data_IF_221534562375
#
_entry.id   IF_221534562375
#
_cell.length_a   1.000
_cell.length_b   1.000
_cell.length_c   1.000
_cell.angle_alpha   90.00
_cell.angle_beta   90.00
_cell.angle_gamma   90.00
#
_symmetry.space_group_name_H-M   'P 1'
#
loop_
_entity.id
_entity.type
_entity.pdbx_description
1 polymer ?
#
# COMPACT_ATOMS: atom_id res chain seq x y z
N UNK A 1 5.49 15.28 13.21
CA UNK A 1 4.57 14.23 12.46
C UNK A 1 3.37 14.67 11.49
N UNK A 2 3.22 14.43 10.63
CA UNK A 2 1.63 14.68 10.24
C UNK A 2 0.95 13.59 9.84
N UNK A 3 -0.26 13.59 10.26
CA UNK A 3 -1.38 12.29 9.86
C UNK A 3 -2.32 13.16 9.91
N UNK A 4 -2.82 12.62 8.53
CA UNK A 4 -4.38 13.24 8.47
C UNK A 4 -5.56 11.71 7.54
N UNK A 5 -7.01 11.82 7.60
CA UNK A 5 -7.57 10.66 7.05
C UNK A 5 -8.34 11.87 5.72
N UNK A 6 -7.95 11.29 4.81
CA UNK A 6 -7.85 12.03 3.23
C UNK A 6 -9.02 10.89 2.88
N UNK A 7 -10.60 11.57 2.36
CA UNK A 7 -11.85 10.67 1.76
C UNK A 7 -11.14 11.14 -0.17
N UNK A 8 -10.85 9.72 -0.15
CA UNK A 8 -10.31 9.54 -1.99
C UNK A 8 -12.01 9.24 -2.47
N UNK A 9 -12.89 8.48 -1.95
CA UNK A 9 -14.21 8.09 -2.33
C UNK A 9 -15.50 8.82 -1.15
N UNK A 10 -16.30 9.51 -0.81
CA UNK A 10 -17.20 9.31 -0.54
C UNK A 10 -18.20 8.33 -0.18
N UNK A 11 -18.83 8.48 -1.59
CA UNK A 11 -20.15 7.08 -1.55
C UNK A 11 -19.60 5.94 -1.04
N UNK A 12 -18.57 5.65 -1.55
CA UNK A 12 -18.00 4.17 -1.13
C UNK A 12 -17.20 4.08 0.23
N UNK A 13 -17.04 5.22 0.98
CA UNK A 13 -16.31 5.08 2.41
C UNK A 13 -15.15 4.97 2.01
N UNK A 14 -14.02 5.27 0.70
CA UNK A 14 -13.08 5.20 0.61
C UNK A 14 -11.93 6.05 1.55
N UNK A 15 -10.98 6.11 2.43
CA UNK A 15 -10.00 6.60 2.71
C UNK A 15 -8.64 6.27 2.80
N UNK A 16 -7.90 7.06 2.67
CA UNK A 16 -6.44 7.39 3.12
C UNK A 16 -6.07 7.83 4.37
N UNK A 17 -5.43 7.07 5.09
CA UNK A 17 -5.12 8.03 6.20
C UNK A 17 -3.51 8.09 5.50
N UNK A 18 -2.92 9.68 6.34
CA UNK A 18 -1.74 9.51 6.03
C UNK A 18 -0.63 9.50 7.36
N UNK A 19 1.06 9.02 7.30
CA UNK A 19 1.56 9.27 8.31
C UNK A 19 2.93 9.73 8.09
N UNK A 20 3.25 10.53 7.73
CA UNK A 20 4.31 11.86 7.35
C UNK A 20 5.08 11.95 7.97
N UNK A 21 6.86 12.05 8.39
CA UNK A 21 7.39 11.95 9.28
C UNK A 21 8.36 13.31 8.76
N UNK A 22 8.68 13.82 9.74
CA UNK A 22 10.15 14.82 9.36
C UNK A 22 10.68 14.74 8.79
N UNK A 23 11.30 15.48 7.65
CA UNK A 23 12.96 15.76 7.04
C UNK A 23 13.35 16.81 7.30
N UNK A 24 15.01 16.59 7.26
CA UNK A 24 15.69 17.97 7.26
C UNK A 24 15.92 18.09 8.86
N UNK A 25 15.89 19.37 8.78
CA UNK A 25 16.42 20.02 10.57
C UNK A 25 18.10 19.39 11.06
N UNK A 26 17.76 18.43 12.08
CA UNK A 26 18.79 17.68 13.03
C UNK A 26 18.88 16.46 11.77
N UNK A 27 18.26 16.38 11.00
CA UNK A 27 18.53 15.16 10.41
C UNK A 27 18.68 15.85 8.68
N UNK A 28 20.19 16.03 9.35
CA UNK A 28 20.47 16.67 7.58
C UNK A 28 21.01 16.19 6.37
N UNK A 29 20.89 14.65 6.48
CA UNK A 29 21.12 13.76 5.33
C UNK A 29 19.69 13.51 5.03
N UNK A 30 18.83 13.45 5.50
CA UNK A 30 17.59 12.81 5.01
C UNK A 30 16.67 13.98 4.34
N UNK A 31 16.61 14.42 2.83
CA UNK A 31 15.86 14.93 2.24
C UNK A 31 14.60 14.48 1.47
N UNK A 32 14.62 13.64 2.25
CA UNK A 32 13.08 12.47 1.32
C UNK A 32 13.09 10.56 2.00
N UNK A 33 12.07 10.31 1.97
CA UNK A 33 12.20 8.41 3.21
C UNK A 33 11.39 7.69 1.47
N UNK A 34 11.16 6.86 2.16
CA UNK A 34 10.40 5.86 0.85
C UNK A 34 9.11 6.21 1.73
N UNK A 35 8.25 5.07 0.43
CA UNK A 35 6.64 4.96 1.60
C UNK A 35 6.49 3.93 0.97
N UNK A 36 5.31 3.61 2.15
CA UNK A 36 4.22 2.22 2.39
C UNK A 36 2.70 2.61 2.36
N UNK A 37 2.39 1.65 1.29
CA UNK A 37 1.10 1.67 1.09
C UNK A 37 0.25 0.28 2.33
N UNK A 38 -0.27 0.38 3.11
CA UNK A 38 -0.73 -0.84 3.80
C UNK A 38 -2.20 -0.89 3.45
N UNK A 39 -2.30 -1.97 2.92
CA UNK A 39 -4.02 -2.06 2.80
C UNK A 39 -4.10 -3.79 3.48
N UNK A 40 -5.42 -3.47 4.29
CA UNK A 40 -5.66 -4.50 5.48
C UNK A 40 -6.44 -5.81 4.69
N UNK A 41 -6.72 -6.40 5.56
CA UNK A 41 -7.30 -7.52 4.95
C UNK A 41 -8.89 -7.33 5.26
N UNK A 42 -9.77 -8.26 5.74
CA UNK A 42 -10.82 -8.57 5.90
C UNK A 42 -12.13 -9.17 4.80
N UNK A 43 -11.37 -9.82 4.02
CA UNK A 43 -12.68 -10.45 2.85
C UNK A 43 -13.22 -9.56 2.31
N UNK A 44 -13.00 -8.22 2.14
CA UNK A 44 -13.82 -7.58 1.33
C UNK A 44 -14.74 -7.22 2.06
N UNK A 45 -15.17 -7.48 3.44
CA UNK A 45 -16.35 -7.63 3.97
C UNK A 45 -16.03 -5.95 4.84
N UNK A 46 -14.75 -5.87 5.57
CA UNK A 46 -14.28 -4.81 6.50
C UNK A 46 -12.70 -4.65 5.90
N UNK A 47 -12.32 -3.69 6.70
CA UNK A 47 -10.71 -3.62 6.50
C UNK A 47 -10.30 -3.78 8.41
N UNK A 48 -9.46 -4.75 8.32
CA UNK A 48 -9.12 -5.36 9.80
C UNK A 48 -8.39 -4.16 10.14
N UNK A 49 -8.51 -3.92 11.38
CA UNK A 49 -7.84 -2.46 12.32
C UNK A 49 -6.53 -3.39 12.81
N UNK A 50 -6.29 -4.71 12.80
CA UNK A 50 -5.07 -5.12 13.11
C UNK A 50 -4.62 -5.05 12.23
N UNK A 51 -4.57 -5.06 11.28
CA UNK A 51 -3.68 -5.15 9.91
C UNK A 51 -3.64 -3.22 8.72
N UNK A 52 -3.83 -3.12 10.20
CA UNK A 52 -4.10 -1.21 9.37
C UNK A 52 -2.83 -0.59 10.16
N UNK A 53 -3.46 0.61 10.93
CA UNK A 53 -2.28 1.23 12.02
C UNK A 53 -1.27 0.83 12.49
N UNK A 54 -1.35 -0.19 13.49
CA UNK A 54 -0.50 -1.13 13.92
C UNK A 54 0.80 -1.19 13.17
N UNK A 55 0.59 -1.85 11.73
CA UNK A 55 1.66 -2.42 10.83
C UNK A 55 2.02 -1.13 10.29
N UNK A 56 1.27 0.38 9.99
CA UNK A 56 1.83 1.36 8.90
C UNK A 56 2.83 1.67 10.35
N UNK A 57 2.95 1.64 11.56
CA UNK A 57 3.89 2.36 12.79
C UNK A 57 5.12 1.52 12.71
N UNK A 58 5.15 0.43 12.36
CA UNK A 58 6.21 -0.32 12.45
C UNK A 58 7.14 -0.14 11.11
N UNK A 59 6.56 0.53 10.14
CA UNK A 59 7.08 1.09 8.96
C UNK A 59 7.83 2.59 9.36
N UNK A 60 6.73 3.04 9.92
CA UNK A 60 7.28 4.28 10.93
C UNK A 60 8.29 4.67 11.35
N UNK A 61 8.45 3.63 12.15
CA UNK A 61 9.46 3.19 13.13
C UNK A 61 10.47 2.65 12.24
N UNK A 62 10.51 2.06 11.35
CA UNK A 62 12.01 1.84 10.00
C UNK A 62 12.26 2.93 9.36
N UNK A 63 11.49 4.32 9.48
CA UNK A 63 12.05 5.40 8.43
C UNK A 63 11.22 5.55 7.40
N UNK A 64 9.94 5.27 7.25
CA UNK A 64 9.35 5.43 5.80
C UNK A 64 8.10 6.17 6.51
N UNK A 65 7.89 6.76 5.40
CA UNK A 65 6.40 7.36 5.41
C UNK A 65 5.58 6.59 5.16
N UNK A 66 4.01 5.90 5.83
CA UNK A 66 3.14 5.06 5.71
C UNK A 66 1.75 5.13 5.30
N UNK A 67 1.21 5.04 4.89
CA UNK A 67 0.18 4.84 4.24
C UNK A 67 -1.40 3.89 4.72
N UNK A 68 -2.47 3.93 4.83
CA UNK A 68 -3.66 3.28 5.27
C UNK A 68 -4.41 3.52 4.63
N UNK A 69 -4.96 2.57 3.26
CA UNK A 69 -5.66 2.52 2.14
C UNK A 69 -6.77 1.65 3.20
N UNK A 70 -7.73 2.21 3.15
CA UNK A 70 -9.47 1.49 3.68
C UNK A 70 -10.34 2.01 2.04
N UNK A 71 -9.86 0.77 1.80
CA UNK A 71 -10.71 0.61 -0.05
C UNK A 71 -11.93 0.17 0.17
N UNK A 72 -12.62 -0.11 -0.98
CA UNK A 72 -14.35 -0.74 -1.42
C UNK A 72 -14.31 -1.90 -0.90
N UNK A 73 -15.71 -2.07 0.14
CA UNK A 73 -15.93 -3.21 0.74
C UNK A 73 -17.65 -3.73 0.44
N UNK A 74 -17.82 -4.79 1.03
CA UNK A 74 -19.09 -5.27 0.84
C UNK A 74 -19.85 -4.91 -0.39
N UNK A 75 -20.79 -4.72 -0.93
CA UNK A 75 -21.91 -4.30 -1.75
C UNK A 75 -21.16 -3.12 -3.18
N UNK A 76 -19.82 -2.61 -2.32
CA UNK A 76 -19.16 -1.51 -2.98
C UNK A 76 -17.79 -2.36 -3.57
N UNK A 77 -17.31 -4.20 -3.04
CA UNK A 77 -16.16 -4.52 -3.77
C UNK A 77 -16.14 -5.28 -5.25
N UNK A 78 -17.38 -4.41 -5.54
CA UNK A 78 -17.07 -5.07 -7.17
C UNK A 78 -15.93 -4.70 -7.91
N UNK A 79 -15.57 -5.60 -8.80
CA UNK A 79 -14.52 -5.28 -9.67
C UNK A 79 -14.45 -4.00 -10.74
N UNK A 80 -14.17 -3.18 -11.15
CA UNK A 80 -12.91 -2.89 -10.11
C UNK A 80 -12.91 -1.78 -9.26
N UNK A 81 -13.52 -1.51 -8.73
CA UNK A 81 -13.61 -0.55 -7.39
C UNK A 81 -12.65 -0.61 -6.48
N UNK A 82 -12.08 -1.48 -6.26
CA UNK A 82 -11.36 -1.96 -4.67
C UNK A 82 -9.41 -1.70 -5.46
N UNK A 83 -9.58 -1.49 -6.67
CA UNK A 83 -8.31 -1.46 -7.98
C UNK A 83 -8.05 0.60 -8.32
N UNK A 84 -9.29 0.56 -8.50
CA UNK A 84 -9.64 2.13 -8.69
C UNK A 84 -9.45 3.00 -7.69
N UNK A 85 -9.42 2.55 -6.06
CA UNK A 85 -9.28 3.27 -4.51
C UNK A 85 -7.87 3.06 -4.90
N UNK A 86 -7.27 2.24 -4.87
CA UNK A 86 -6.03 1.44 -5.06
C UNK A 86 -4.83 2.87 -6.15
N UNK A 87 -5.56 3.41 -7.29
CA UNK A 87 -4.98 3.96 -7.88
C UNK A 87 -4.96 5.67 -7.62
N UNK A 88 -6.42 5.64 -7.45
CA UNK A 88 -6.53 7.49 -6.70
C UNK A 88 -5.71 7.37 -5.72
N UNK A 89 -5.15 6.38 -4.83
CA UNK A 89 -4.25 6.88 -3.58
C UNK A 89 -3.01 6.61 -3.97
N UNK A 90 -2.51 6.17 -5.22
CA UNK A 90 -1.27 6.86 -5.78
C UNK A 90 -1.11 7.59 -5.99
N UNK A 91 -1.99 7.45 -6.96
CA UNK A 91 -1.81 9.12 -7.79
C UNK A 91 -1.92 10.28 -6.60
N UNK A 92 -3.09 10.39 -5.88
CA UNK A 92 -2.70 11.37 -4.55
C UNK A 92 -1.26 11.63 -4.19
N UNK A 93 -0.50 10.16 -3.51
CA UNK A 93 0.65 10.13 -3.06
C UNK A 93 1.89 10.54 -4.08
N UNK A 94 1.92 10.13 -5.32
CA UNK A 94 2.47 11.10 -6.39
C UNK A 94 1.97 12.49 -6.61
N UNK A 95 1.73 12.85 -6.48
CA UNK A 95 0.98 14.51 -6.66
C UNK A 95 1.65 14.97 -5.66
N UNK A 96 1.46 14.51 -4.33
CA UNK A 96 2.39 15.29 -3.24
C UNK A 96 3.57 14.72 -2.79
N UNK A 97 4.31 14.03 -3.84
CA UNK A 97 5.24 13.29 -3.53
C UNK A 97 6.25 14.37 -3.09
N UNK A 98 6.58 15.71 -3.50
CA UNK A 98 7.74 16.61 -3.15
C UNK A 98 7.59 17.59 -2.19
N UNK A 99 6.25 17.69 -1.33
CA UNK A 99 5.28 18.55 -0.58
C UNK A 99 5.73 17.20 0.72
N UNK A 100 5.25 15.92 0.77
CA UNK A 100 5.56 15.11 1.67
C UNK A 100 6.95 14.17 1.52
N UNK A 101 7.98 14.81 0.70
CA UNK A 101 9.13 14.65 0.98
C UNK A 101 9.21 12.80 0.70
N UNK A 102 8.67 12.62 -0.50
CA UNK A 102 8.68 10.68 -0.89
C UNK A 102 9.88 10.82 -1.94
N UNK A 103 10.70 9.52 -1.98
CA UNK A 103 11.03 8.92 -3.30
C UNK A 103 9.91 8.23 -3.81
N UNK A 104 9.66 8.67 -5.52
CA UNK A 104 8.48 8.45 -5.93
C UNK A 104 8.73 6.98 -6.59
N UNK A 105 10.18 6.45 -6.79
CA UNK A 105 10.64 5.37 -6.98
C UNK A 105 10.90 4.25 -6.14
N UNK A 106 10.26 4.54 -5.10
CA UNK A 106 10.68 3.79 -3.77
C UNK A 106 8.99 3.91 -2.68
N UNK A 107 8.28 3.79 -3.70
CA UNK A 107 6.77 3.33 -3.18
C UNK A 107 6.16 1.69 -3.28
N UNK A 108 6.46 0.99 -2.00
CA UNK A 108 5.79 -0.29 -1.85
C UNK A 108 4.43 -0.54 -1.16
N UNK A 109 3.97 -1.43 -1.55
CA UNK A 109 2.40 -1.69 -0.97
C UNK A 109 2.67 -2.96 -0.03
N UNK A 110 1.83 -3.03 0.67
CA UNK A 110 1.76 -4.53 1.45
C UNK A 110 0.39 -4.63 2.25
N UNK A 111 0.05 -5.71 1.63
CA UNK A 111 -1.62 -6.18 2.06
C UNK A 111 -1.25 -7.48 2.57
N UNK A 112 -2.75 -7.62 3.08
CA UNK A 112 -2.84 -8.94 4.06
C UNK A 112 -4.42 -9.69 3.30
N UNK A 113 -3.99 -10.84 3.23
CA UNK A 113 -5.13 -11.49 3.09
C UNK A 113 -6.21 -11.02 1.60
N UNK A 114 -7.52 -10.42 1.39
CA UNK A 114 -8.00 -9.44 0.53
C UNK A 114 -7.21 -8.60 0.41
N UNK A 115 -7.03 -7.45 1.32
CA UNK A 115 -5.63 -6.76 0.93
C UNK A 115 -4.38 -6.61 0.26
N UNK A 116 -4.17 -8.20 0.52
CA UNK A 116 -2.61 -8.88 -0.68
C UNK A 116 -3.19 -9.15 -1.64
N UNK A 117 -4.46 -9.85 -2.00
CA UNK A 117 -5.48 -9.73 -3.65
C UNK A 117 -5.29 -8.28 -3.89
N UNK A 118 -5.49 -7.50 -3.41
CA UNK A 118 -5.54 -5.85 -3.74
C UNK A 118 -4.41 -5.63 -4.40
N UNK A 119 -3.00 -5.74 -3.47
CA UNK A 119 -1.80 -5.65 -3.56
C UNK A 119 -1.11 -6.19 -4.70
N UNK A 120 -1.55 -7.13 -4.80
CA UNK A 120 -1.41 -8.49 -5.89
C UNK A 120 -1.71 -7.81 -7.08
N UNK A 121 -2.91 -7.21 -7.50
CA UNK A 121 -3.56 -6.72 -8.69
C UNK A 121 -2.82 -5.40 -8.40
N UNK A 122 -2.44 -4.53 -7.73
CA UNK A 122 -2.23 -3.65 -8.17
C UNK A 122 -0.69 -3.64 -8.62
N UNK A 123 0.19 -4.56 -8.14
CA UNK A 123 1.78 -4.54 -8.73
C UNK A 123 1.47 -5.04 -10.31
N UNK A 124 0.30 -6.23 -10.54
CA UNK A 124 0.48 -6.09 -12.15
C UNK A 124 -0.62 -5.79 -13.01
N UNK A 125 -1.57 -5.17 -12.28
CA UNK A 125 -2.72 -4.85 -13.71
C UNK A 125 -3.02 -3.06 -13.26
N UNK A 126 -2.73 -2.58 -12.06
CA UNK A 126 -2.27 -1.11 -12.02
C UNK A 126 -2.02 -0.05 -13.07
N UNK A 127 -2.01 0.83 -13.53
CA UNK A 127 -1.41 1.79 -14.69
C UNK A 127 -0.61 2.84 -13.63
N UNK A 128 -0.76 2.83 -12.12
CA UNK A 128 0.04 3.00 -11.09
C UNK A 128 0.91 2.06 -10.57
N UNK A 129 1.90 1.61 -11.01
CA UNK A 129 2.15 -0.15 -9.98
C UNK A 129 3.12 0.60 -8.77
N UNK A 130 3.50 -0.37 -7.45
CA UNK A 130 4.35 0.11 -6.98
C UNK A 130 5.87 -0.38 -7.27
N UNK A 131 7.05 0.22 -6.74
CA UNK A 131 7.94 -0.32 -6.96
C UNK A 131 8.36 -1.63 -5.95
N UNK A 132 7.65 -1.98 -5.18
CA UNK A 132 7.44 -3.07 -4.50
C UNK A 132 5.88 -3.90 -3.61
N UNK A 133 5.98 -5.14 -3.55
CA UNK A 133 5.05 -5.62 -3.22
C UNK A 133 5.26 -6.37 -2.28
N UNK A 134 4.88 -6.41 -0.86
CA UNK A 134 4.56 -7.18 -0.05
C UNK A 134 3.67 -7.94 0.35
N UNK A 135 3.31 -9.27 0.73
CA UNK A 135 2.18 -9.70 0.39
C UNK A 135 2.06 -10.64 1.75
N UNK A 136 1.23 -10.73 2.32
CA UNK A 136 0.62 -11.25 3.84
C UNK A 136 -0.42 -12.40 3.55
N UNK A 137 -0.11 -13.83 3.74
CA UNK A 137 -1.37 -14.70 3.78
C UNK A 137 -2.08 -14.93 2.72
N UNK A 138 -2.04 -14.14 1.24
CA UNK A 138 -2.81 -14.53 0.48
C UNK A 138 -3.35 -15.25 -0.07
N UNK A 139 -4.43 -15.55 -0.48
CA UNK A 139 -5.42 -16.77 -1.20
C UNK A 139 -5.35 -16.13 -2.64
N UNK A 140 -3.98 -17.08 -3.35
CA UNK A 140 -4.04 -16.64 -4.46
C UNK A 140 -4.77 -17.78 -5.18
N UNK A 141 -5.85 -17.58 -5.70
CA UNK A 141 -6.44 -18.72 -6.58
C UNK A 141 -6.45 -18.40 -7.83
N UNK A 142 -5.28 -17.12 -8.50
CA UNK A 142 -5.66 -17.02 -9.87
C UNK A 142 -4.13 -17.59 -10.50
N UNK A 143 -3.50 -17.50 -11.86
CA UNK A 143 -2.69 -17.77 -12.22
C UNK A 143 -1.53 -16.44 -12.45
N UNK A 144 -2.18 -15.40 -12.97
CA UNK A 144 -1.60 -13.90 -12.73
C UNK A 144 -0.81 -13.41 -11.75
N UNK A 145 -1.25 -14.12 -10.34
CA UNK A 145 -0.45 -13.65 -8.88
C UNK A 145 0.80 -14.45 -8.66
N UNK A 146 0.96 -16.02 -9.46
CA UNK A 146 2.21 -16.29 -8.86
C UNK A 146 3.05 -15.58 -10.12
N UNK A 147 2.59 -14.72 -11.21
CA UNK A 147 3.53 -14.45 -11.99
C UNK A 147 4.62 -13.16 -10.81
N UNK A 148 3.56 -12.25 -10.06
CA UNK A 148 3.93 -11.37 -9.73
C UNK A 148 5.10 -11.69 -8.41
N UNK A 149 4.80 -12.72 -7.53
CA UNK A 149 5.56 -13.26 -6.89
C UNK A 149 6.93 -13.47 -6.72
N UNK A 150 7.25 -14.29 -8.22
CA UNK A 150 8.13 -14.14 -8.27
C UNK A 150 9.33 -13.41 -9.47
N UNK A 151 8.45 -12.79 -9.81
CA UNK A 151 9.66 -11.27 -10.53
C UNK A 151 9.98 -10.44 -8.96
N UNK A 152 9.32 -10.13 -8.46
CA UNK A 152 10.22 -9.55 -6.88
C UNK A 152 10.65 -9.98 -5.92
N UNK A 153 11.12 -10.92 -5.91
CA UNK A 153 11.59 -11.46 -4.66
C UNK A 153 12.83 -12.37 -5.32
N UNK A 154 14.30 -11.58 -4.70
CA UNK A 154 15.45 -12.17 -4.51
C UNK A 154 15.63 -12.89 -4.23
N UNK A 155 15.46 -13.14 -2.96
CA UNK A 155 14.86 -14.40 -1.56
C UNK A 155 14.39 -15.73 -2.01
N UNK A 156 13.03 -15.52 -3.12
CA UNK A 156 12.76 -16.71 -3.43
C UNK A 156 13.64 -18.22 -4.99
N UNK A 157 14.91 -17.38 -4.88
CA UNK A 157 15.37 -17.87 -6.28
C UNK A 157 16.69 -19.44 -5.47
N UNK A 158 16.66 -19.13 -4.24
CA UNK A 158 17.72 -19.81 -3.62
C UNK A 158 16.82 -21.08 -2.66
N UNK A 159 15.88 -22.45 -3.11
CA UNK A 159 15.99 -23.54 -2.66
C UNK A 159 16.02 -24.56 -3.54
N UNK A 160 17.29 -25.13 -4.12
CA UNK A 160 17.09 -26.68 -4.42
C UNK A 160 16.49 -27.40 -4.28
N UNK A 161 15.85 -28.20 -4.97
CA UNK A 161 14.94 -29.38 -5.14
C UNK A 161 14.99 -30.53 -4.19
#
# INVERSE_FOLDING_TARGET
MLSETIVLNKERNVTLTTYIQPVGGEFTYINKRPAVIVIPGGGYQFCSDREAEIVAFEYLRAGYHAFVLRYSIKENAVWPNPLNDYEQAMELIKSRAEEWHIYEDKIAVLGFSAGGHLASAAATMSKNRPNAALLGYVFIKSRCALIAASAFCPFCLTTPR
#
